data_IF_478206768534
#
_entry.id   IF_478206768534
#
_cell.length_a   1.000
_cell.length_b   1.000
_cell.length_c   1.000
_cell.angle_alpha   90.00
_cell.angle_beta   90.00
_cell.angle_gamma   90.00
#
_symmetry.space_group_name_H-M   'P 1'
#
loop_
_entity.id
_entity.type
_entity.pdbx_description
1 polymer ?
#
# COMPACT_ATOMS: atom_id res chain seq x y z
N UNK A 1 1.29 14.07 -13.69
CA UNK A 1 2.47 13.43 -12.46
C UNK A 1 0.83 12.03 -11.91
N UNK A 2 -0.22 12.94 -11.79
CA UNK A 2 -1.76 11.88 -11.16
C UNK A 2 -1.93 10.92 -12.08
N UNK A 3 -1.87 10.70 -13.34
CA UNK A 3 -2.09 9.39 -14.30
C UNK A 3 -1.42 8.69 -13.89
N UNK A 4 -0.39 8.59 -13.49
CA UNK A 4 0.74 7.41 -12.99
C UNK A 4 0.26 6.64 -12.08
N UNK A 5 0.04 7.49 -10.68
CA UNK A 5 -0.34 7.20 -9.75
C UNK A 5 -1.68 6.26 -9.88
N UNK A 6 -2.96 6.58 -10.64
CA UNK A 6 -4.06 6.29 -10.85
C UNK A 6 -3.45 4.70 -11.42
N UNK A 7 -3.21 4.26 -12.48
CA UNK A 7 -2.62 3.37 -13.11
C UNK A 7 -1.75 2.07 -12.27
N UNK A 8 -0.45 2.75 -11.25
CA UNK A 8 -0.06 1.94 -10.08
C UNK A 8 -1.30 1.04 -9.04
N UNK A 9 -2.43 2.15 -8.40
CA UNK A 9 -3.44 1.52 -7.60
C UNK A 9 -4.39 0.88 -8.14
N UNK A 10 -4.60 1.14 -9.60
CA UNK A 10 -5.66 0.51 -10.22
C UNK A 10 -4.94 -1.03 -10.62
N UNK A 11 -3.76 -1.41 -11.08
CA UNK A 11 -2.61 -2.50 -11.27
C UNK A 11 -2.65 -3.02 -9.91
N UNK A 12 -1.94 -2.44 -9.16
CA UNK A 12 -2.06 -3.04 -7.71
C UNK A 12 -3.53 -3.75 -7.33
N UNK A 13 -4.65 -2.83 -7.54
CA UNK A 13 -5.95 -3.36 -6.71
C UNK A 13 -6.58 -4.89 -7.34
N UNK A 14 -6.49 -4.49 -8.95
CA UNK A 14 -6.24 -5.82 -9.82
C UNK A 14 -5.72 -6.85 -9.42
N UNK A 15 -4.85 -6.61 -9.12
CA UNK A 15 -3.59 -7.95 -9.01
C UNK A 15 -3.86 -8.64 -7.82
N UNK A 16 -4.51 -7.87 -6.62
CA UNK A 16 -4.99 -8.40 -4.96
C UNK A 16 -6.38 -9.06 -5.32
N UNK A 17 -7.13 -8.39 -6.54
CA UNK A 17 -8.41 -9.07 -6.76
C UNK A 17 -8.03 -10.44 -7.55
N UNK A 18 -7.30 -10.28 -8.49
CA UNK A 18 -7.00 -11.57 -9.09
C UNK A 18 -6.23 -12.73 -8.22
N UNK A 19 -4.86 -12.09 -7.46
CA UNK A 19 -4.67 -13.18 -6.20
C UNK A 19 -5.65 -13.84 -5.75
N UNK A 20 -6.25 -12.88 -4.74
CA UNK A 20 -7.61 -13.36 -3.97
C UNK A 20 -8.87 -14.08 -3.98
N UNK A 21 -9.33 -13.80 -5.75
CA UNK A 21 -10.19 -14.01 -5.90
C UNK A 21 -10.50 -15.12 -6.95
N UNK A 22 -9.48 -15.28 -7.61
CA UNK A 22 -9.25 -16.04 -8.80
C UNK A 22 -7.91 -17.66 -8.61
N UNK A 23 -6.92 -16.83 -8.04
CA UNK A 23 -5.85 -17.98 -7.46
C UNK A 23 -6.65 -18.21 -6.62
N UNK A 24 -6.87 -18.20 -5.53
CA UNK A 24 -7.39 -19.04 -4.40
C UNK A 24 -7.97 -19.82 -4.30
N UNK A 25 -9.58 -19.14 -4.72
CA UNK A 25 -10.52 -20.33 -4.97
C UNK A 25 -10.13 -21.66 -6.11
N UNK A 26 -9.46 -21.39 -7.36
CA UNK A 26 -9.68 -21.89 -8.77
C UNK A 26 -8.29 -22.18 -8.70
N UNK A 27 -7.19 -22.53 -8.24
CA UNK A 27 -6.01 -22.73 -8.83
C UNK A 27 -5.12 -23.86 -7.73
N UNK A 28 -5.24 -25.28 -7.68
CA UNK A 28 -4.77 -25.50 -6.88
C UNK A 28 -2.60 -25.80 -6.78
N UNK A 29 -2.69 -24.45 -5.93
CA UNK A 29 -1.04 -23.98 -5.98
C UNK A 29 -0.32 -25.53 -5.28
N UNK A 30 0.81 -25.63 -5.91
CA UNK A 30 1.97 -26.63 -4.97
C UNK A 30 2.25 -25.54 -3.86
N UNK A 31 2.81 -26.99 -2.92
CA UNK A 31 2.99 -26.44 -1.40
C UNK A 31 4.01 -25.14 -1.48
N UNK A 32 4.95 -25.38 -1.95
CA UNK A 32 5.72 -24.32 -2.27
C UNK A 32 5.45 -23.20 -2.68
N UNK A 33 4.76 -23.06 -3.26
CA UNK A 33 4.43 -22.05 -3.44
C UNK A 33 2.98 -21.07 -2.78
N UNK A 34 2.69 -21.85 -1.63
CA UNK A 34 1.50 -21.19 -0.71
C UNK A 34 2.10 -20.03 -0.03
N UNK A 35 3.33 -19.77 0.15
CA UNK A 35 3.77 -18.55 0.76
C UNK A 35 3.57 -17.71 -0.09
N UNK A 36 3.92 -17.93 -1.17
CA UNK A 36 3.97 -16.76 -2.24
C UNK A 36 2.41 -16.14 -2.22
N UNK A 37 1.83 -17.21 -2.80
CA UNK A 37 0.24 -16.57 -2.88
C UNK A 37 -0.40 -15.91 -1.86
N UNK A 38 0.11 -16.34 -0.87
CA UNK A 38 -0.71 -15.61 0.56
C UNK A 38 0.34 -14.15 0.76
N UNK A 39 1.15 -14.07 0.94
CA UNK A 39 2.28 -12.97 1.27
C UNK A 39 2.14 -11.69 -0.17
N UNK A 40 1.75 -12.26 -1.14
CA UNK A 40 2.15 -11.31 -2.25
C UNK A 40 1.04 -10.45 -2.18
N UNK A 41 -0.31 -10.92 -2.01
CA UNK A 41 -1.71 -9.77 -1.81
C UNK A 41 -1.15 -8.89 -0.71
N UNK A 42 -1.05 -9.16 0.20
CA UNK A 42 -0.83 -8.57 1.76
C UNK A 42 0.22 -7.45 1.67
N UNK A 43 1.69 -8.09 0.84
CA UNK A 43 2.58 -7.28 0.71
C UNK A 43 2.23 -5.65 -0.56
N UNK A 44 1.94 -6.31 -1.74
CA UNK A 44 1.00 -5.47 -2.47
C UNK A 44 -0.09 -4.53 -1.57
N UNK A 45 -0.79 -4.88 -1.34
CA UNK A 45 -1.95 -3.98 -0.47
C UNK A 45 -1.24 -3.00 0.30
N UNK A 46 -0.08 -3.41 1.25
CA UNK A 46 0.57 -2.79 2.07
C UNK A 46 1.73 -1.69 1.32
N UNK A 47 1.69 -2.03 0.17
CA UNK A 47 2.65 -0.83 -0.79
C UNK A 47 1.98 0.13 -1.46
N UNK A 48 0.45 -0.35 -1.53
CA UNK A 48 -0.57 0.24 -2.01
C UNK A 48 -1.09 1.67 -1.15
N UNK A 49 -1.23 1.47 -0.37
CA UNK A 49 -1.87 2.31 1.40
C UNK A 49 -1.60 3.68 1.32
N UNK A 50 -0.25 4.10 1.36
CA UNK A 50 0.16 5.80 0.94
C UNK A 50 -0.91 6.04 -0.16
N UNK A 51 -0.46 6.05 -0.93
CA UNK A 51 -0.96 6.13 -2.88
C UNK A 51 -2.57 6.09 -2.66
N UNK A 52 -2.95 4.96 -2.14
CA UNK A 52 -4.81 4.82 -2.19
C UNK A 52 -5.09 5.94 -1.52
N UNK A 53 -4.08 6.33 -0.15
CA UNK A 53 -4.72 7.20 0.97
C UNK A 53 -4.76 8.69 0.07
N UNK A 54 -3.60 9.14 -0.58
CA UNK A 54 -3.43 10.07 -1.10
C UNK A 54 -4.64 10.42 -2.02
N UNK A 55 -4.89 9.12 -2.83
CA UNK A 55 -5.57 9.43 -3.68
C UNK A 55 -7.63 9.60 -3.58
N UNK A 56 -7.69 8.99 -2.23
CA UNK A 56 -9.10 8.81 -1.70
C UNK A 56 -9.19 9.91 -0.40
N UNK A 57 -8.14 10.43 0.34
CA UNK A 57 -8.54 11.14 0.92
C UNK A 57 -7.98 12.71 0.61
N UNK A 58 -7.22 12.92 -0.34
CA UNK A 58 -6.90 14.26 -0.54
C UNK A 58 -7.69 14.79 -1.06
N UNK A 59 -9.70 14.73 -1.20
CA UNK A 59 -10.48 15.82 -0.80
C UNK A 59 -10.99 15.98 0.67
N UNK A 60 -10.09 15.01 1.45
CA UNK A 60 -10.29 15.44 2.92
C UNK A 60 -8.99 15.98 3.76
N UNK A 61 -8.24 15.65 3.29
CA UNK A 61 -6.91 15.43 4.24
C UNK A 61 -5.70 16.00 2.97
N UNK A 62 -4.96 16.99 3.34
CA UNK A 62 -3.70 17.57 2.73
C UNK A 62 -2.63 16.66 2.76
N UNK A 63 -1.97 16.01 2.04
CA UNK A 63 -1.00 15.20 2.70
C UNK A 63 0.64 16.13 2.33
N UNK A 64 0.59 17.25 3.02
CA UNK A 64 1.31 18.30 3.18
C UNK A 64 2.99 17.81 3.92
N UNK A 65 2.26 17.16 4.98
CA UNK A 65 3.55 16.84 5.82
C UNK A 65 3.86 15.31 5.83
N UNK A 66 5.05 15.09 6.37
CA UNK A 66 5.75 13.51 6.23
C UNK A 66 4.92 12.46 7.44
N UNK A 67 4.59 13.59 8.56
CA UNK A 67 3.90 12.72 9.52
C UNK A 67 2.54 11.84 8.98
N UNK A 68 1.95 12.29 8.63
CA UNK A 68 0.52 12.51 8.44
C UNK A 68 0.47 11.49 7.27
N UNK A 69 1.38 11.01 6.33
CA UNK A 69 2.14 9.89 5.83
C UNK A 69 2.50 8.59 6.44
N UNK A 70 3.44 9.44 7.48
CA UNK A 70 3.64 7.87 8.48
C UNK A 70 2.33 7.43 8.71
N UNK A 71 0.97 8.30 9.32
CA UNK A 71 0.11 8.06 10.33
C UNK A 71 -0.66 7.20 9.35
N UNK A 72 -0.71 7.46 8.40
CA UNK A 72 -1.80 6.43 7.17
C UNK A 72 -1.06 4.93 7.06
N UNK A 73 0.33 5.14 7.06
CA UNK A 73 1.14 3.70 7.01
C UNK A 73 0.64 2.63 7.76
N UNK A 74 0.89 3.62 9.42
CA UNK A 74 0.71 3.34 10.41
C UNK A 74 -0.74 2.51 10.67
N UNK A 75 -1.76 3.34 10.25
CA UNK A 75 -3.72 2.87 10.08
C UNK A 75 -3.34 1.98 9.15
N UNK A 76 -2.93 1.77 7.84
CA UNK A 76 -2.83 0.87 6.96
C UNK A 76 -2.35 -0.77 7.68
N UNK A 77 -1.57 -0.42 8.25
CA UNK A 77 -0.62 -1.70 9.01
C UNK A 77 -1.34 -2.26 9.45
N UNK A 78 -2.25 -1.23 10.72
CA UNK A 78 -3.42 -2.06 11.27
C UNK A 78 -4.52 -2.92 11.28
N UNK A 79 -4.92 -1.86 9.92
CA UNK A 79 -5.55 -2.35 8.92
C UNK A 79 -5.60 -3.49 8.07
N UNK A 80 -4.47 -4.04 7.81
CA UNK A 80 -3.73 -5.54 6.88
C UNK A 80 -3.83 -6.51 8.13
N UNK A 81 -3.07 -6.41 9.72
CA UNK A 81 -3.30 -7.18 10.90
C UNK A 81 -4.62 -7.35 11.20
N UNK A 82 -5.28 -6.61 11.73
CA UNK A 82 -6.85 -6.82 11.68
C UNK A 82 -7.21 -7.87 10.55
N UNK A 83 -7.06 -7.69 8.96
CA UNK A 83 -7.40 -8.58 7.92
C UNK A 83 -7.13 -9.98 8.59
N UNK A 84 -5.77 -10.08 8.66
CA UNK A 84 -5.38 -11.32 8.95
C UNK A 84 -5.66 -12.23 10.28
N UNK A 85 -5.99 -11.35 11.51
CA UNK A 85 -6.40 -11.91 12.58
C UNK A 85 -8.16 -11.97 12.07
N UNK A 86 -9.09 -11.41 11.41
CA UNK A 86 -10.03 -11.96 10.51
C UNK A 86 -9.94 -13.09 9.90
N UNK A 87 -8.53 -13.69 9.24
CA UNK A 87 -9.04 -14.82 9.08
C UNK A 87 -8.19 -16.15 10.00
N UNK A 88 -8.25 -15.27 10.94
CA UNK A 88 -8.40 -16.41 12.08
C UNK A 88 -9.30 -17.25 12.53
N UNK A 89 -10.49 -16.26 12.15
CA UNK A 89 -11.88 -16.87 12.41
C UNK A 89 -11.90 -18.10 11.71
N UNK A 90 -12.78 -19.33 12.66
CA UNK A 90 -13.16 -20.46 12.45
C UNK A 90 -13.55 -20.79 10.89
N UNK A 91 -14.22 -19.65 10.54
CA UNK A 91 -14.95 -19.85 9.28
C UNK A 91 -14.07 -20.09 8.10
N UNK A 92 -12.34 -19.85 8.42
CA UNK A 92 -11.45 -19.42 6.94
C UNK A 92 -10.54 -20.82 6.89
N UNK A 93 -10.47 -21.24 8.37
CA UNK A 93 -9.87 -22.33 8.59
C UNK A 93 -8.04 -21.81 8.98
N UNK A 94 -7.56 -20.78 8.46
CA UNK A 94 -6.41 -20.08 8.70
C UNK A 94 -5.56 -20.08 9.65
N UNK A 95 -4.34 -20.28 9.87
CA UNK A 95 -3.26 -20.08 10.83
C UNK A 95 -3.01 -18.53 10.75
N UNK A 96 -2.32 -17.85 11.79
CA UNK A 96 -1.97 -16.86 12.01
C UNK A 96 -0.50 -16.71 11.33
N UNK A 97 -0.28 -16.44 9.77
CA UNK A 97 0.76 -16.26 9.22
C UNK A 97 1.99 -14.94 10.05
N UNK A 98 2.73 -14.82 10.01
CA UNK A 98 4.16 -14.14 10.98
C UNK A 98 4.21 -13.63 9.52
N UNK A 99 4.67 -13.86 8.54
CA UNK A 99 5.44 -13.84 7.31
C UNK A 99 4.45 -12.82 6.62
N UNK A 100 3.27 -12.66 6.34
CA UNK A 100 2.81 -11.72 5.95
C UNK A 100 2.71 -10.54 6.12
N UNK A 101 2.41 -10.17 7.88
CA UNK A 101 3.05 -9.45 8.62
C UNK A 101 4.17 -8.59 8.09
N UNK A 102 5.21 -9.32 8.24
CA UNK A 102 6.47 -8.97 8.31
C UNK A 102 6.81 -8.22 6.76
N UNK A 103 5.81 -8.86 5.59
CA UNK A 103 5.73 -8.72 4.46
C UNK A 103 5.51 -7.58 4.11
N UNK A 104 4.15 -7.54 5.17
CA UNK A 104 3.47 -6.17 5.13
C UNK A 104 3.89 -4.88 5.25
N UNK A 105 5.02 -5.07 6.64
CA UNK A 105 5.96 -3.92 6.89
C UNK A 105 6.56 -3.42 6.24
N UNK A 106 7.62 -4.10 5.40
CA UNK A 106 8.69 -3.78 4.07
C UNK A 106 7.69 -3.25 3.41
N UNK A 107 6.36 -3.73 2.86
CA UNK A 107 5.75 -3.06 1.70
C UNK A 107 5.12 -1.77 2.04
N UNK A 108 5.01 -1.55 3.40
CA UNK A 108 4.69 -0.23 3.59
C UNK A 108 5.88 1.03 4.08
N UNK A 109 7.01 -0.04 4.31
CA UNK A 109 7.78 0.62 4.65
C UNK A 109 8.73 1.56 3.26
N UNK A 110 8.60 0.69 1.95
CA UNK A 110 8.82 0.75 0.61
C UNK A 110 7.61 2.05 0.59
N UNK A 111 6.55 1.86 0.14
CA UNK A 111 5.90 2.36 -0.20
C UNK A 111 5.80 4.38 0.69
N UNK A 112 6.31 3.99 1.58
CA UNK A 112 6.17 5.38 2.39
C UNK A 112 7.73 6.22 1.67
N UNK A 113 8.58 5.04 1.53
CA UNK A 113 10.03 5.76 1.16
C UNK A 113 9.67 6.42 -0.62
N UNK A 114 8.99 5.44 -1.11
CA UNK A 114 8.87 5.82 -2.63
C UNK A 114 7.80 7.07 -2.58
N UNK A 115 6.70 6.99 -1.82
CA UNK A 115 5.59 8.31 -1.46
C UNK A 115 6.38 9.69 -1.10
N UNK A 116 7.46 9.32 -0.13
CA UNK A 116 8.34 10.90 0.56
C UNK A 116 9.29 11.24 -0.83
N UNK A 117 9.82 10.35 -0.95
CA UNK A 117 11.03 10.85 -1.94
C UNK A 117 10.49 11.26 -3.20
N UNK A 118 9.57 10.57 -3.87
CA UNK A 118 9.07 11.14 -5.53
C UNK A 118 8.14 11.39 -5.60
N UNK A 119 6.87 11.99 -4.43
CA UNK A 119 5.78 13.27 -4.82
C UNK A 119 6.02 14.19 -3.83
N UNK A 120 6.59 14.28 -2.26
CA UNK A 120 7.03 15.22 -0.98
C UNK A 120 8.16 15.97 -2.15
N UNK A 121 9.59 14.85 -2.39
CA UNK A 121 10.30 15.87 -2.76
C UNK A 121 9.83 16.66 -4.00
N UNK A 122 9.66 15.86 -4.53
CA UNK A 122 9.46 17.06 -6.30
C UNK A 122 8.19 18.26 -5.77
N UNK A 123 7.61 18.06 -4.97
CA UNK A 123 6.62 19.13 -4.51
C UNK A 123 7.35 20.55 -3.52
N UNK A 124 8.27 20.02 -2.85
CA UNK A 124 9.29 21.22 -2.25
C UNK A 124 10.04 22.14 -3.06
N UNK A 125 10.49 21.41 -4.22
CA UNK A 125 11.61 21.80 -5.22
C UNK A 125 10.91 23.01 -6.04
N UNK A 126 9.56 22.70 -6.46
CA UNK A 126 8.51 23.13 -7.53
C UNK A 126 8.50 24.72 -6.78
N UNK A 127 8.12 24.28 -5.35
CA UNK A 127 7.44 25.53 -4.62
C UNK A 127 9.02 26.76 -4.57
N UNK A 128 10.21 26.04 -4.28
CA UNK A 128 11.13 26.89 -4.37
C UNK A 128 11.46 27.76 -5.63
N UNK A 129 11.26 26.98 -7.10
CA UNK A 129 11.51 27.06 -7.76
C UNK A 129 10.39 28.73 -8.48
N UNK A 130 9.29 28.61 -7.96
CA UNK A 130 7.94 29.72 -7.77
C UNK A 130 8.15 30.73 -7.14
N UNK A 131 9.38 30.55 -5.94
CA UNK A 131 9.49 31.35 -5.21
C UNK A 131 10.57 32.42 -5.50
N UNK A 132 11.26 31.49 -6.30
CA UNK A 132 12.56 32.63 -7.20
C UNK A 132 12.15 33.07 -8.35
N UNK A 133 11.23 32.64 -8.97
CA UNK A 133 10.53 33.40 -10.51
C UNK A 133 9.58 34.54 -9.98
N UNK A 134 9.11 34.78 -8.40
CA UNK A 134 8.19 35.85 -7.87
C UNK A 134 9.08 36.81 -7.37
N UNK A 135 9.95 36.99 -6.71
CA UNK A 135 11.08 37.69 -6.51
C UNK A 135 11.78 38.44 -7.21
N UNK A 136 11.64 38.35 -8.77
CA UNK A 136 12.38 38.66 -10.28
C UNK A 136 11.16 39.40 -10.78
#
# INVERSE_FOLDING_TARGET
MQKNKRWILCTGLCLIVLVKFIIRPFVLVPPAFYLYRDVAPNLISAFLIPFGADLFLKKWISFVDKRSVLLICILGLIVITLNELAQLFPVFGRTFDYFDLIFSLIGVGIGYLVFTRCFMGSTLMNNEAINEQTES
#
